data_IF_180893977652
#
_entry.id   IF_180893977652
#
_cell.length_a   1.000
_cell.length_b   1.000
_cell.length_c   1.000
_cell.angle_alpha   90.00
_cell.angle_beta   90.00
_cell.angle_gamma   90.00
#
_symmetry.space_group_name_H-M   'P 1'
#
loop_
_entity.id
_entity.type
_entity.pdbx_description
1 polymer ?
#
# COMPACT_ATOMS: atom_id res chain seq x y z
N UNK A 1 16.35 0.29 3.29
CA UNK A 1 15.75 -0.84 3.80
C UNK A 1 14.45 -1.07 4.14
N UNK A 2 13.80 -1.91 4.01
CA UNK A 2 12.37 -1.17 3.97
C UNK A 2 11.73 -2.20 5.51
N UNK A 3 11.20 -0.95 6.14
CA UNK A 3 10.18 -1.61 7.37
C UNK A 3 10.16 -3.10 7.29
N UNK A 4 9.52 -3.48 6.64
CA UNK A 4 9.30 -4.95 6.49
C UNK A 4 10.75 -5.89 6.34
N UNK A 5 11.49 -5.18 6.07
CA UNK A 5 13.21 -6.00 6.26
C UNK A 5 13.35 -5.84 7.61
N UNK A 6 13.26 -4.63 8.11
CA UNK A 6 13.47 -4.74 9.74
C UNK A 6 12.37 -5.54 10.51
N UNK A 7 11.20 -5.68 10.40
CA UNK A 7 10.70 -6.54 10.92
C UNK A 7 11.31 -8.21 10.61
N UNK A 8 11.39 -8.70 9.42
CA UNK A 8 12.12 -9.78 9.19
C UNK A 8 13.40 -10.38 10.06
N UNK A 9 14.12 -9.43 10.36
CA UNK A 9 15.07 -9.52 10.69
C UNK A 9 15.23 -9.46 12.19
N UNK A 10 14.49 -8.61 12.93
CA UNK A 10 14.61 -8.04 14.78
C UNK A 10 13.71 -8.36 15.31
N UNK A 11 12.55 -8.68 14.82
CA UNK A 11 11.22 -9.20 15.37
C UNK A 11 11.15 -10.98 15.14
N UNK A 12 11.13 -11.28 14.00
CA UNK A 12 11.17 -12.54 13.26
C UNK A 12 12.38 -13.67 13.95
N UNK A 13 13.15 -12.72 13.39
CA UNK A 13 15.15 -13.28 13.85
C UNK A 13 15.35 -13.93 12.70
N UNK A 14 15.29 -13.78 11.68
CA UNK A 14 15.01 -14.06 9.91
C UNK A 14 16.46 -13.44 9.21
N UNK A 15 16.88 -14.27 8.67
CA UNK A 15 18.03 -13.69 7.67
C UNK A 15 18.30 -13.19 6.80
N UNK A 16 19.11 -13.26 5.88
CA UNK A 16 18.58 -12.79 4.33
C UNK A 16 17.97 -13.49 3.53
N UNK A 17 18.26 -14.41 3.50
CA UNK A 17 16.80 -15.60 2.92
C UNK A 17 15.47 -15.13 3.25
N UNK A 18 14.81 -15.03 4.21
CA UNK A 18 13.70 -14.69 4.91
C UNK A 18 13.36 -13.29 4.52
N UNK A 19 14.37 -12.43 4.20
CA UNK A 19 13.98 -11.27 3.91
C UNK A 19 13.56 -11.12 2.47
N UNK A 20 14.48 -11.75 1.56
CA UNK A 20 14.37 -12.12 0.39
C UNK A 20 12.98 -12.92 -0.41
N UNK A 21 13.01 -13.72 0.90
CA UNK A 21 11.05 -14.42 0.36
C UNK A 21 10.30 -13.85 0.80
N UNK A 22 10.30 -13.02 1.95
CA UNK A 22 9.07 -12.02 2.09
C UNK A 22 8.67 -11.02 0.64
N UNK A 23 9.69 -10.49 0.22
CA UNK A 23 10.01 -9.36 -1.24
C UNK A 23 9.78 -10.31 -2.42
N UNK A 24 9.94 -11.41 -2.45
CA UNK A 24 9.39 -12.33 -3.58
C UNK A 24 8.02 -12.65 -3.78
N UNK A 25 7.53 -13.01 -2.27
CA UNK A 25 6.25 -12.92 -2.06
C UNK A 25 5.30 -12.23 -1.76
N UNK A 26 5.52 -10.82 -1.42
CA UNK A 26 4.74 -9.97 -1.75
C UNK A 26 5.17 -9.47 -3.36
N UNK A 27 6.42 -9.54 -4.48
CA UNK A 27 6.49 -9.19 -5.91
C UNK A 27 5.07 -9.81 -6.40
N UNK A 28 4.79 -11.48 -5.79
CA UNK A 28 4.73 -12.47 -6.53
C UNK A 28 2.17 -11.87 -6.50
N UNK A 29 2.21 -11.15 -5.07
CA UNK A 29 1.10 -10.94 -4.87
C UNK A 29 0.98 -9.64 -5.76
N UNK A 30 1.87 -8.88 -5.70
CA UNK A 30 1.78 -7.72 -7.13
C UNK A 30 1.59 -7.96 -8.13
N UNK A 31 2.13 -8.94 -9.14
CA UNK A 31 2.06 -9.52 -10.36
C UNK A 31 0.51 -9.83 -10.42
N UNK A 32 0.30 -11.23 -9.38
CA UNK A 32 -1.65 -11.43 -9.38
C UNK A 32 -2.73 -10.64 -9.35
N UNK A 33 -2.16 -9.48 -8.43
CA UNK A 33 -2.93 -8.13 -8.25
C UNK A 33 -2.81 -7.34 -10.04
N UNK A 34 -1.72 -7.04 -10.39
CA UNK A 34 -1.65 -6.28 -11.59
C UNK A 34 -2.27 -7.13 -12.76
N UNK A 35 -1.91 -8.70 -12.53
CA UNK A 35 -2.87 -9.57 -13.89
C UNK A 35 -4.19 -9.67 -13.76
N UNK A 36 -4.73 -10.01 -12.59
CA UNK A 36 -6.27 -9.55 -12.33
C UNK A 36 -6.83 -7.76 -12.85
N UNK A 37 -6.21 -7.04 -12.49
CA UNK A 37 -6.60 -5.66 -12.81
C UNK A 37 -6.35 -5.75 -14.65
N UNK A 38 -5.06 -6.10 -15.29
CA UNK A 38 -5.46 -5.87 -16.62
C UNK A 38 -6.32 -7.33 -17.46
N UNK A 39 -6.47 -8.02 -16.73
CA UNK A 39 -7.50 -9.37 -17.04
C UNK A 39 -9.27 -9.18 -17.24
N UNK A 40 -9.21 -8.00 -16.46
CA UNK A 40 -10.86 -7.57 -15.90
C UNK A 40 -10.74 -6.12 -16.47
N UNK A 41 -12.49 -6.05 -17.30
CA UNK A 41 -12.82 -4.61 -16.83
C UNK A 41 -13.82 -4.20 -15.78
N UNK A 42 -13.46 -3.89 -14.73
CA UNK A 42 -14.23 -3.67 -13.90
C UNK A 42 -15.29 -2.61 -13.73
N UNK A 43 -16.56 -2.83 -13.99
CA UNK A 43 -18.02 -1.87 -13.53
C UNK A 43 -18.06 -1.41 -12.75
N UNK A 44 -16.53 -1.75 -11.13
CA UNK A 44 -16.61 -1.18 -10.32
C UNK A 44 -16.40 0.85 -10.12
N UNK A 45 -17.33 0.76 -8.89
CA UNK A 45 -16.27 2.48 -8.78
C UNK A 45 -14.88 2.53 -8.29
N UNK A 46 -14.19 2.86 -9.22
CA UNK A 46 -13.15 2.83 -9.16
C UNK A 46 -12.54 3.85 -7.75
N UNK A 47 -13.14 4.70 -7.65
CA UNK A 47 -12.67 6.05 -6.57
C UNK A 47 -13.14 4.73 -4.52
N UNK A 48 -14.22 4.34 -5.25
CA UNK A 48 -14.56 3.03 -4.10
C UNK A 48 -13.85 2.08 -3.77
N UNK A 49 -13.34 1.30 -4.95
CA UNK A 49 -12.15 0.15 -5.35
C UNK A 49 -10.77 1.11 -4.92
N UNK A 50 -10.41 2.02 -4.77
CA UNK A 50 -9.40 2.99 -4.41
C UNK A 50 -9.53 2.98 -3.09
N UNK A 51 -10.18 3.27 -2.27
CA UNK A 51 -10.76 3.87 -0.88
C UNK A 51 -10.62 2.34 -0.04
N UNK A 52 -10.97 1.42 -0.40
CA UNK A 52 -11.75 -0.02 0.04
C UNK A 52 -9.58 -0.99 0.27
N UNK A 53 -9.19 -0.40 -1.17
CA UNK A 53 -8.10 -1.27 -0.77
C UNK A 53 -6.77 -0.60 0.17
N UNK A 54 -7.14 0.96 -0.25
CA UNK A 54 -6.45 1.64 1.01
C UNK A 54 -6.69 1.40 2.64
N UNK A 55 -7.90 1.04 2.74
CA UNK A 55 -8.03 0.94 4.17
C UNK A 55 -7.66 -1.01 4.25
N UNK A 56 -7.71 -1.55 3.33
CA UNK A 56 -7.25 -2.91 3.34
C UNK A 56 -5.19 -3.38 3.91
N UNK A 57 -4.94 -1.93 3.10
CA UNK A 57 -3.39 -1.83 3.39
C UNK A 57 -3.29 -1.38 4.84
N UNK A 58 -4.06 -0.59 5.01
CA UNK A 58 -3.89 0.02 6.62
C UNK A 58 -4.02 -1.46 7.93
N UNK A 59 -4.96 -1.97 7.50
CA UNK A 59 -5.67 -3.44 7.94
C UNK A 59 -4.53 -4.26 8.60
N UNK A 60 -3.75 -4.82 7.08
CA UNK A 60 -2.98 -5.56 7.35
C UNK A 60 -1.82 -5.08 7.57
N UNK A 61 -1.46 -4.05 7.57
CA UNK A 61 0.15 -3.30 8.03
C UNK A 61 -0.25 -3.29 9.75
N UNK A 62 -1.86 -3.17 10.13
CA UNK A 62 -1.92 -3.40 11.70
C UNK A 62 -1.85 -4.66 12.29
N UNK A 63 -2.31 -5.28 11.62
CA UNK A 63 -2.36 -6.52 11.82
C UNK A 63 -1.33 -7.61 11.87
N UNK A 64 -0.01 -6.91 10.97
CA UNK A 64 1.00 -7.36 11.05
C UNK A 64 2.39 -6.80 11.79
N UNK A 65 1.87 -5.51 12.70
CA UNK A 65 2.51 -5.43 14.10
C UNK A 65 1.86 -6.59 15.27
N UNK A 66 1.04 -7.08 15.19
CA UNK A 66 0.69 -7.29 16.12
C UNK A 66 0.95 -9.54 16.05
N UNK A 67 1.44 -9.81 15.21
CA UNK A 67 1.82 -11.08 14.69
C UNK A 67 3.22 -11.28 15.83
N UNK A 68 2.92 -12.39 16.93
CA UNK A 68 4.15 -12.91 17.37
C UNK A 68 5.27 -13.63 16.61
N UNK A 69 6.37 -13.50 16.72
CA UNK A 69 7.72 -13.78 16.65
C UNK A 69 7.76 -15.30 16.00
N UNK A 70 6.93 -15.92 16.40
CA UNK A 70 6.83 -17.32 15.95
C UNK A 70 6.04 -17.18 14.49
N UNK A 71 5.11 -16.33 14.56
CA UNK A 71 4.21 -16.50 13.19
C UNK A 71 4.79 -15.98 11.74
N UNK A 72 6.12 -16.47 11.40
CA UNK A 72 6.70 -15.55 10.09
C UNK A 72 5.57 -15.97 8.88
N UNK A 73 4.97 -17.47 8.65
CA UNK A 73 4.33 -17.80 7.65
C UNK A 73 3.27 -16.87 7.74
N UNK A 74 2.29 -16.71 9.10
CA UNK A 74 1.15 -15.46 8.61
C UNK A 74 1.32 -14.16 7.87
N UNK A 75 2.81 -13.86 8.82
CA UNK A 75 3.51 -12.52 8.11
C UNK A 75 3.64 -12.41 6.81
N UNK A 76 3.98 -13.69 5.66
CA UNK A 76 4.28 -13.94 4.42
C UNK A 76 2.93 -13.84 3.74
N UNK A 77 1.97 -14.93 4.72
CA UNK A 77 0.68 -14.29 3.93
C UNK A 77 0.22 -12.93 3.73
N UNK A 78 0.01 -12.72 5.33
CA UNK A 78 -0.27 -11.03 5.08
C UNK A 78 0.35 -10.52 3.91
N UNK A 79 1.66 -10.58 4.20
CA UNK A 79 2.63 -9.88 2.31
C UNK A 79 2.35 -9.57 1.26
N UNK A 80 1.66 -10.98 0.88
CA UNK A 80 1.38 -12.03 -0.56
C UNK A 80 -0.09 -10.59 -0.52
N UNK A 81 -0.71 -10.91 0.39
CA UNK A 81 -2.00 -10.09 0.53
C UNK A 81 -1.94 -8.53 0.13
N UNK A 82 -1.48 -8.26 0.61
CA UNK A 82 -0.54 -6.56 0.69
C UNK A 82 -0.21 -6.57 -0.31
N UNK A 83 0.78 -7.54 -0.89
CA UNK A 83 1.28 -7.19 -2.66
C UNK A 83 0.10 -6.76 -3.56
N UNK A 84 -0.61 -8.31 -3.59
CA UNK A 84 -1.90 -7.65 -4.51
C UNK A 84 -2.95 -6.83 -3.81
N UNK A 85 -3.33 -6.17 -2.95
CA UNK A 85 -3.80 -5.03 -2.94
C UNK A 85 -3.00 -3.70 -3.10
N UNK A 86 -1.76 -3.76 -2.81
CA UNK A 86 -1.17 -2.22 -3.53
C UNK A 86 -1.22 -2.25 -4.90
N UNK A 87 -0.97 -3.27 -5.14
CA UNK A 87 -0.95 -3.32 -6.92
C UNK A 87 -2.12 -2.95 -7.70
N UNK A 88 -3.50 -3.42 -6.86
CA UNK A 88 -5.07 -2.88 -7.79
C UNK A 88 -5.19 -1.46 -7.24
N UNK A 89 -4.54 -1.13 -5.84
CA UNK A 89 -5.12 0.32 -5.47
C UNK A 89 -4.11 1.27 -6.79
N UNK A 90 -2.56 0.80 -7.01
CA UNK A 90 -1.79 1.52 -8.11
C UNK A 90 -2.15 1.18 -9.30
N UNK A 91 -2.57 0.57 -9.69
CA UNK A 91 -2.99 0.80 -11.31
C UNK A 91 -4.47 1.24 -11.05
N UNK A 92 -5.57 1.18 -10.26
CA UNK A 92 -6.61 1.95 -10.22
C UNK A 92 -6.40 2.91 -10.15
N UNK A 93 -5.27 3.69 -9.74
CA UNK A 93 -4.88 5.36 -9.62
C UNK A 93 -4.26 5.86 -10.63
N UNK A 94 -3.88 4.90 -10.92
CA UNK A 94 -2.96 5.20 -12.26
C UNK A 94 -4.04 5.47 -13.67
N UNK A 95 -4.90 4.92 -13.49
CA UNK A 95 -6.06 4.65 -14.26
C UNK A 95 -7.19 5.65 -14.06
N UNK A 96 -7.23 6.41 -12.95
CA UNK A 96 -8.12 7.43 -12.58
C UNK A 96 -7.48 8.89 -13.53
N UNK A 97 -6.46 8.57 -13.20
CA UNK A 97 -5.40 9.70 -13.70
C UNK A 97 -5.30 9.95 -15.11
N UNK A 98 -5.21 8.90 -15.68
CA UNK A 98 -5.27 8.35 -17.20
C UNK A 98 -6.71 9.03 -17.80
N UNK A 99 -7.52 8.72 -16.85
CA UNK A 99 -9.27 8.45 -17.70
C UNK A 99 -9.45 10.16 -17.79
N UNK A 100 -8.83 11.10 -16.85
CA UNK A 100 -9.40 12.31 -16.30
C UNK A 100 -8.45 13.50 -17.34
N UNK A 101 -6.98 13.04 -17.53
CA UNK A 101 -6.00 14.21 -17.94
C UNK A 101 -5.81 13.82 -19.73
N UNK A 102 -6.01 14.95 -20.28
CA UNK A 102 -5.65 14.99 -22.13
C UNK A 102 -4.43 14.51 -22.30
N UNK A 103 -3.87 13.50 -23.20
CA UNK A 103 -2.86 12.83 -23.52
C UNK A 103 -1.49 14.10 -23.64
N UNK A 104 -1.67 14.89 -24.23
CA UNK A 104 -0.71 16.08 -24.45
C UNK A 104 0.26 16.11 -22.99
N UNK A 105 -0.67 16.20 -22.16
CA UNK A 105 -0.25 16.98 -20.75
C UNK A 105 0.12 15.50 -20.01
N UNK A 106 -0.50 14.00 -19.90
CA UNK A 106 -0.72 13.02 -19.26
C UNK A 106 1.22 12.90 -18.97
N UNK A 107 2.00 13.04 -19.75
CA UNK A 107 3.48 12.88 -19.29
C UNK A 107 3.68 13.70 -18.27
N UNK A 108 3.45 14.98 -18.17
CA UNK A 108 4.01 15.80 -17.69
C UNK A 108 3.42 15.70 -16.40
N UNK A 109 2.02 15.27 -16.10
CA UNK A 109 1.55 14.89 -14.62
C UNK A 109 1.85 14.05 -14.03
N UNK A 110 1.81 12.64 -14.89
CA UNK A 110 2.76 11.71 -14.24
C UNK A 110 4.29 11.61 -14.16
N UNK A 111 5.01 12.31 -14.56
CA UNK A 111 6.69 12.96 -14.10
C UNK A 111 6.42 13.99 -12.33
N UNK A 112 5.34 14.69 -12.37
CA UNK A 112 5.01 15.32 -11.59
C UNK A 112 4.70 14.58 -9.75
N UNK A 113 3.64 13.51 -10.44
CA UNK A 113 3.05 12.80 -9.52
C UNK A 113 4.31 11.99 -8.61
N UNK A 114 5.02 11.23 -10.03
CA UNK A 114 5.90 10.71 -9.37
C UNK A 114 6.83 11.47 -8.56
N UNK A 115 7.77 12.42 -8.71
CA UNK A 115 8.49 13.29 -8.24
C UNK A 115 7.73 13.85 -7.08
N UNK A 116 6.46 14.34 -6.63
CA UNK A 116 6.14 14.36 -5.66
C UNK A 116 5.77 13.07 -4.91
N UNK A 117 5.72 11.92 -5.05
CA UNK A 117 6.04 10.51 -4.80
C UNK A 117 7.10 10.65 -3.35
N UNK A 118 8.11 10.92 -4.17
CA UNK A 118 9.44 10.67 -3.59
C UNK A 118 10.03 11.33 -2.35
N UNK A 119 9.03 12.54 -2.16
CA UNK A 119 9.42 13.29 -1.34
C UNK A 119 8.61 12.88 0.29
N UNK A 120 7.91 12.72 0.02
CA UNK A 120 6.81 11.85 1.53
C UNK A 120 7.46 10.58 1.71
N UNK A 121 8.11 10.03 0.49
CA UNK A 121 8.08 8.39 0.75
C UNK A 121 9.51 8.51 1.69
N UNK A 122 10.48 9.40 0.93
CA UNK A 122 11.61 9.78 1.20
C UNK A 122 11.60 10.41 3.61
N UNK A 123 11.02 11.08 3.83
CA UNK A 123 10.06 11.25 4.67
C UNK A 123 9.86 10.83 5.59
N UNK A 124 8.78 9.51 5.11
CA UNK A 124 8.09 8.28 5.63
C UNK A 124 9.29 7.51 6.31
N UNK A 125 10.36 6.96 5.54
CA UNK A 125 11.32 6.05 5.63
C UNK A 125 12.44 6.58 7.09
N UNK A 126 12.71 8.04 6.86
CA UNK A 126 13.50 8.64 8.30
C UNK A 126 12.22 8.18 9.30
N UNK A 127 11.40 8.86 9.41
CA UNK A 127 10.44 9.00 10.48
C UNK A 127 9.71 7.31 10.91
N UNK A 128 9.67 6.48 10.19
CA UNK A 128 9.63 5.11 10.86
C UNK A 128 10.72 3.98 11.23
N UNK A 129 11.83 4.96 10.53
CA UNK A 129 13.45 4.45 11.25
C UNK A 129 13.57 4.96 12.51
N UNK A 130 13.19 6.63 12.47
CA UNK A 130 13.28 6.98 13.72
C UNK A 130 12.20 6.69 15.16
N UNK A 131 10.87 6.30 14.64
CA UNK A 131 10.20 5.99 15.50
C UNK A 131 10.41 4.27 15.84
N UNK A 132 10.73 3.35 14.89
CA UNK A 132 10.93 2.10 15.06
C UNK A 132 12.32 2.01 15.96
N UNK A 133 13.44 2.86 16.77
CA UNK A 133 14.51 2.86 17.12
C UNK A 133 13.82 3.42 18.94
N UNK A 134 13.00 4.25 18.88
CA UNK A 134 12.01 4.53 20.03
C UNK A 134 11.25 3.97 20.52
N UNK A 135 9.91 3.33 19.87
CA UNK A 135 8.84 2.93 20.14
C UNK A 135 8.76 1.28 19.80
N UNK A 136 9.98 0.70 19.23
CA UNK A 136 10.20 -0.56 18.44
C UNK A 136 8.77 -0.74 17.18
N UNK A 137 9.58 -1.74 16.33
CA UNK A 137 8.97 -2.17 15.33
C UNK A 137 7.32 -2.28 15.30
N UNK A 138 7.07 -3.42 16.62
CA UNK A 138 5.72 -3.84 16.78
C UNK A 138 4.53 -2.64 16.67
N UNK A 139 4.83 -1.79 17.39
CA UNK A 139 4.02 -0.51 17.73
C UNK A 139 4.41 0.60 16.25
N UNK A 140 5.47 0.32 15.52
CA UNK A 140 5.54 1.50 14.69
C UNK A 140 4.56 1.21 13.11
N UNK A 141 4.57 -0.12 13.03
CA UNK A 141 3.89 -1.18 11.83
C UNK A 141 2.43 -1.04 12.59
N UNK A 142 1.79 -0.91 14.06
CA UNK A 142 0.74 -0.79 14.06
C UNK A 142 0.20 0.82 14.62
N UNK A 143 1.17 1.43 14.64
CA UNK A 143 0.36 3.29 14.57
C UNK A 143 0.56 3.69 12.94
N UNK A 144 1.50 3.27 11.96
CA UNK A 144 1.28 3.23 10.55
C UNK A 144 0.20 2.39 9.54
N UNK A 145 -0.47 1.84 10.42
CA UNK A 145 -1.66 1.00 10.16
C UNK A 145 -2.51 1.52 10.22
N UNK A 146 -2.60 2.44 12.03
CA UNK A 146 -4.09 2.98 11.81
C UNK A 146 -4.17 4.42 11.48
N UNK A 147 -2.70 4.69 11.22
CA UNK A 147 -2.52 6.63 10.10
C UNK A 147 -3.26 6.00 8.97
N UNK A 148 -3.37 5.06 8.57
CA UNK A 148 -3.37 4.74 6.93
C UNK A 148 -5.06 4.45 6.79
N UNK A 149 -5.24 3.75 7.54
CA UNK A 149 -6.80 3.44 8.32
C UNK A 149 -7.57 4.87 8.57
N UNK A 150 -7.34 5.44 9.32
CA UNK A 150 -7.87 6.67 9.46
C UNK A 150 -7.97 7.72 8.83
N UNK A 151 -6.67 7.94 8.08
CA UNK A 151 -6.66 8.79 6.40
C UNK A 151 -7.91 7.75 5.30
N UNK A 152 -7.79 6.85 4.97
CA UNK A 152 -8.96 5.51 4.24
C UNK A 152 -10.74 6.33 4.57
N UNK A 153 -10.42 6.52 6.24
CA UNK A 153 -11.98 6.39 6.73
C UNK A 153 -12.56 7.90 6.61
N UNK A 154 -11.36 9.15 6.93
CA UNK A 154 -12.04 10.47 6.32
C UNK A 154 -11.93 10.76 5.19
N UNK A 155 -11.38 10.14 3.91
CA UNK A 155 -11.55 9.96 2.64
C UNK A 155 -13.08 9.43 2.27
N UNK A 156 -13.57 8.14 3.20
CA UNK A 156 -14.89 7.95 3.23
C UNK A 156 -16.04 8.81 2.84
N UNK A 157 -15.63 9.65 4.04
CA UNK A 157 -16.20 10.78 4.59
C UNK A 157 -16.49 12.01 3.95
N UNK A 158 -15.58 11.75 2.88
CA UNK A 158 -15.96 13.40 1.94
C UNK A 158 -16.67 12.84 1.12
N UNK A 159 -17.74 13.24 0.84
CA UNK A 159 -19.06 12.71 -0.49
C UNK A 159 -18.15 13.65 -1.89
N UNK A 160 -17.68 14.81 -2.03
CA UNK A 160 -17.35 15.11 -3.31
C UNK A 160 -16.05 14.31 -3.94
N UNK A 161 -15.59 13.29 -2.55
CA UNK A 161 -14.78 12.36 -3.51
C UNK A 161 -15.52 11.10 -4.10
N UNK A 162 -16.36 10.74 -3.49
CA UNK A 162 -17.40 9.53 -4.06
C UNK A 162 -18.05 10.27 -5.35
N UNK A 163 -18.50 11.32 -5.30
CA UNK A 163 -18.97 11.95 -6.55
C UNK A 163 -18.51 12.18 -8.09
N UNK A 164 -17.13 12.12 -7.94
CA UNK A 164 -16.18 12.17 -9.22
C UNK A 164 -16.32 11.32 -10.07
N UNK A 165 -16.93 10.08 -9.80
CA UNK A 165 -17.62 8.73 -10.92
C UNK A 165 -18.79 8.69 -11.49
N UNK A 166 -19.61 9.75 -10.80
CA UNK A 166 -21.03 9.90 -11.52
C UNK A 166 -20.82 10.61 -12.85
N UNK A 167 -19.93 11.78 -12.95
CA UNK A 167 -19.78 12.70 -14.11
C UNK A 167 -18.84 11.87 -15.22
N UNK A 168 -19.28 10.72 -15.45
CA UNK A 168 -18.09 10.01 -16.27
C UNK A 168 -18.99 8.58 -17.22
N UNK A 169 -20.11 9.09 -17.13
CA UNK A 169 -20.87 8.14 -17.63
C UNK A 169 -22.09 8.60 -18.49
#
# INVERSE_FOLDING_TARGET
MCIRDRMTLQHFGGGAYEMSLIEIVWGGGALIGGAVMGARTYRVNRIVLINLMYLTIGLLFAASGMLPPTAFALFAALSLIEGVTSSVFNSSFVSVIQSRIDAGVLGRVMSLYYSFGLLPSAIGLLGTGFLAEHVGLTTTFVIAGTVICGIGLIAFCIPSVMRLDRQSS
#
